data_IF_811704261573
#
_entry.id   IF_811704261573
#
_cell.length_a   1.000
_cell.length_b   1.000
_cell.length_c   1.000
_cell.angle_alpha   90.00
_cell.angle_beta   90.00
_cell.angle_gamma   90.00
#
_symmetry.space_group_name_H-M   'P 1'
#
loop_
_entity.id
_entity.type
_entity.pdbx_description
1 polymer ?
#
# COMPACT_ATOMS: atom_id res chain seq x y z
N UNK A 1 -6.18 20.49 -14.99
CA UNK A 1 -5.60 19.15 -14.13
C UNK A 1 -5.09 19.81 -13.37
N UNK A 2 -5.14 18.73 -12.31
CA UNK A 2 -4.12 18.94 -10.63
C UNK A 2 -2.91 17.87 -10.72
N UNK A 3 -1.79 18.96 -10.61
CA UNK A 3 -0.92 17.83 -9.90
C UNK A 3 -0.61 17.54 -8.87
N UNK A 4 -1.88 17.69 -7.58
CA UNK A 4 -1.83 18.02 -6.38
C UNK A 4 -3.33 17.72 -6.16
N UNK A 5 -3.82 16.95 -5.57
CA UNK A 5 -4.79 16.43 -5.08
C UNK A 5 -5.02 16.24 -3.43
N UNK A 6 -6.18 16.97 -2.46
CA UNK A 6 -6.61 16.35 -1.80
C UNK A 6 -7.21 15.13 -2.10
N UNK A 7 -7.16 13.86 -0.59
CA UNK A 7 -7.39 12.38 -0.33
C UNK A 7 -7.72 12.43 0.99
N UNK A 8 -9.09 12.38 1.30
CA UNK A 8 -9.54 11.87 2.66
C UNK A 8 -9.58 10.24 3.29
N UNK A 9 -9.26 9.58 3.72
CA UNK A 9 -9.06 8.81 4.30
C UNK A 9 -10.32 7.68 4.76
N UNK A 10 -11.02 6.88 4.09
CA UNK A 10 -11.88 6.09 4.58
C UNK A 10 -11.56 4.76 5.43
N UNK A 11 -12.17 4.43 6.87
CA UNK A 11 -11.78 3.42 7.33
C UNK A 11 -10.68 3.07 7.62
N UNK A 12 -10.06 1.90 8.01
CA UNK A 12 -9.41 1.49 9.24
C UNK A 12 -8.26 0.99 8.47
N UNK A 13 -8.18 0.16 7.13
CA UNK A 13 -7.05 -0.37 6.59
C UNK A 13 -6.20 0.32 6.77
N UNK A 14 -5.53 1.33 7.01
CA UNK A 14 -4.21 1.84 7.27
C UNK A 14 -3.96 2.73 8.28
N UNK A 15 -4.76 1.62 9.35
CA UNK A 15 -4.11 2.38 10.90
C UNK A 15 -3.21 1.04 11.04
N UNK A 16 -2.08 2.07 12.10
CA UNK A 16 -2.02 3.33 12.71
C UNK A 16 -1.36 4.37 11.90
N UNK A 17 -1.06 4.19 10.72
CA UNK A 17 -0.31 5.38 9.84
C UNK A 17 -1.33 6.34 9.51
N UNK A 18 -2.34 6.19 9.23
CA UNK A 18 -3.42 7.00 8.80
C UNK A 18 -4.82 6.33 9.51
N UNK A 19 -6.18 7.21 9.75
CA UNK A 19 -6.81 7.21 10.91
C UNK A 19 -7.97 7.54 9.83
N UNK A 20 -9.58 6.85 10.43
CA UNK A 20 -10.66 7.05 9.40
C UNK A 20 -10.67 9.05 9.24
N UNK A 21 -10.61 9.66 8.00
CA UNK A 21 -11.43 11.27 8.03
C UNK A 21 -9.48 11.74 7.80
N UNK A 22 -8.99 11.24 7.89
CA UNK A 22 -7.31 12.00 7.67
C UNK A 22 -7.41 12.54 6.27
N UNK A 23 -7.06 13.75 6.40
CA UNK A 23 -7.01 14.79 5.14
C UNK A 23 -5.34 14.40 4.33
N UNK A 24 -5.36 14.14 3.23
CA UNK A 24 -3.76 13.60 2.88
C UNK A 24 -3.91 14.90 1.85
N UNK A 25 -2.71 14.44 1.22
CA UNK A 25 -2.05 15.37 -0.29
C UNK A 25 -1.76 14.05 -0.80
N UNK A 26 -2.03 14.03 -2.46
CA UNK A 26 -1.68 12.85 -2.98
C UNK A 26 -1.23 13.89 -4.06
N UNK A 27 0.57 13.54 -5.08
CA UNK A 27 0.68 13.68 -6.05
C UNK A 27 0.66 13.07 -7.17
N UNK A 28 -0.43 13.72 -8.51
CA UNK A 28 -0.25 12.88 -9.66
C UNK A 28 1.25 12.27 -10.53
N UNK A 29 2.16 13.23 -10.52
CA UNK A 29 3.01 13.45 -11.04
C UNK A 29 4.09 12.63 -10.54
N UNK A 30 4.20 12.26 -9.19
CA UNK A 30 5.39 11.41 -9.12
C UNK A 30 6.05 10.12 -9.82
N UNK A 31 5.15 9.30 -10.47
CA UNK A 31 5.27 8.46 -11.28
C UNK A 31 5.51 8.64 -12.75
N UNK A 32 5.41 10.05 -13.31
CA UNK A 32 5.62 10.17 -14.48
C UNK A 32 7.24 9.40 -15.00
N UNK A 33 8.23 9.83 -14.34
CA UNK A 33 9.44 9.60 -14.28
C UNK A 33 10.16 8.34 -13.89
N UNK A 34 9.95 8.76 -12.51
CA UNK A 34 10.36 7.87 -11.43
C UNK A 34 9.30 6.39 -11.25
N UNK A 35 9.66 5.16 -10.78
CA UNK A 35 9.09 4.17 -10.44
C UNK A 35 8.89 4.18 -8.83
N UNK A 36 7.68 3.43 -8.66
CA UNK A 36 6.79 3.43 -7.22
C UNK A 36 8.39 2.45 -6.56
N UNK A 37 8.42 2.67 -5.27
CA UNK A 37 9.70 2.47 -4.23
C UNK A 37 8.77 1.40 -3.13
N UNK A 38 9.21 0.94 -2.41
CA UNK A 38 8.84 -0.17 -1.31
C UNK A 38 8.55 0.90 -0.27
N UNK A 39 7.79 0.74 0.27
CA UNK A 39 7.10 1.63 1.86
C UNK A 39 6.23 3.03 1.24
N UNK A 40 6.42 3.20 -0.19
CA UNK A 40 5.10 4.42 -0.88
C UNK A 40 4.22 4.17 -0.64
N UNK A 41 3.30 5.22 -0.26
CA UNK A 41 1.61 5.13 -0.03
C UNK A 41 0.55 5.40 -1.05
N UNK A 42 0.45 4.48 -1.70
CA UNK A 42 -0.17 5.25 -3.04
C UNK A 42 -2.04 4.70 -3.46
N UNK A 43 -2.58 5.48 -4.20
CA UNK A 43 -3.73 5.73 -4.73
C UNK A 43 -4.25 4.70 -5.60
N UNK A 44 -5.08 4.12 -5.57
CA UNK A 44 -5.25 3.45 -7.12
C UNK A 44 -6.84 3.14 -7.09
N UNK A 45 -7.43 2.89 -8.08
CA UNK A 45 -8.91 2.68 -8.32
C UNK A 45 -9.22 1.15 -7.78
N UNK A 46 -9.88 0.33 -6.87
CA UNK A 46 -10.25 -0.73 -6.98
C UNK A 46 -10.98 -1.20 -7.69
N UNK A 47 -10.30 -2.74 -8.78
CA UNK A 47 -11.13 -3.20 -9.73
C UNK A 47 -12.10 -2.11 -10.67
N UNK A 48 -11.07 -1.52 -11.40
CA UNK A 48 -11.00 0.24 -12.33
C UNK A 48 -12.59 0.70 -11.81
N UNK A 49 -12.63 0.64 -10.92
CA UNK A 49 -14.16 1.52 -9.85
C UNK A 49 -13.48 2.85 -9.72
N UNK A 50 -14.97 3.22 -9.36
CA UNK A 50 -15.02 5.10 -8.36
C UNK A 50 -14.61 4.95 -7.31
N UNK A 51 -13.97 3.62 -6.67
CA UNK A 51 -13.82 3.69 -5.15
C UNK A 51 -12.29 3.20 -5.43
N UNK A 52 -11.67 4.35 -4.75
CA UNK A 52 -10.40 4.40 -4.48
C UNK A 52 -9.62 3.61 -2.90
N UNK A 53 -8.94 2.80 -3.29
CA UNK A 53 -7.96 2.35 -2.35
C UNK A 53 -6.71 3.44 -1.91
N UNK A 54 -6.03 3.27 -0.85
CA UNK A 54 -5.17 3.73 -0.29
C UNK A 54 -4.09 2.57 0.44
N UNK A 55 -2.87 2.07 -0.10
CA UNK A 55 -2.55 1.14 0.39
C UNK A 55 -0.78 1.45 0.30
N UNK A 56 0.05 0.48 0.92
CA UNK A 56 1.06 0.95 0.91
C UNK A 56 2.62 -0.15 -0.26
N UNK A 57 3.08 0.05 -0.80
CA UNK A 57 4.03 -1.01 -1.76
C UNK A 57 4.67 -1.51 -0.67
N UNK A 58 4.75 -3.43 -0.84
CA UNK A 58 5.76 -3.89 -0.27
C UNK A 58 6.23 -4.72 -1.11
N UNK A 59 5.70 -5.59 -2.48
CA UNK A 59 6.29 -6.09 -3.10
C UNK A 59 6.60 -4.93 -4.35
N UNK A 60 8.02 -5.38 -5.18
CA UNK A 60 8.20 -4.60 -6.15
C UNK A 60 8.74 -5.59 -7.08
N UNK A 61 8.80 -5.07 -8.49
CA UNK A 61 9.04 -5.92 -9.51
C UNK A 61 9.97 -6.56 -9.67
N UNK A 62 10.14 -8.47 -10.33
CA UNK A 62 10.99 -9.29 -9.95
C UNK A 62 11.22 -10.08 -8.49
N UNK A 63 10.23 -9.38 -8.02
CA UNK A 63 10.45 -10.49 -6.26
C UNK A 63 9.39 -11.20 -5.78
N UNK A 64 10.37 -12.20 -5.07
CA UNK A 64 9.01 -12.97 -4.52
C UNK A 64 8.65 -12.79 -3.36
N UNK A 65 7.20 -12.43 -3.28
CA UNK A 65 6.98 -12.64 -1.63
C UNK A 65 6.00 -13.30 -0.84
N UNK A 66 6.35 -13.62 0.24
CA UNK A 66 5.83 -15.24 0.98
C UNK A 66 5.17 -14.06 2.77
N UNK A 67 4.60 -14.77 3.21
CA UNK A 67 4.16 -14.61 4.46
C UNK A 67 3.73 -15.61 5.17
N UNK A 68 4.46 -15.67 6.02
CA UNK A 68 4.46 -16.88 7.22
C UNK A 68 5.17 -16.24 8.77
N UNK A 69 4.52 -17.09 9.76
CA UNK A 69 5.10 -16.48 11.12
C UNK A 69 4.15 -15.34 11.42
N UNK A 70 3.67 -14.53 10.48
CA UNK A 70 2.72 -13.22 10.93
C UNK A 70 3.63 -12.33 10.25
N UNK A 71 4.46 -12.70 9.69
CA UNK A 71 5.30 -11.75 9.12
C UNK A 71 5.66 -11.80 7.23
N UNK A 72 6.04 -10.42 6.89
CA UNK A 72 6.38 -10.22 5.07
C UNK A 72 7.52 -11.06 4.70
N UNK A 73 7.86 -12.17 4.16
CA UNK A 73 9.51 -12.35 3.49
C UNK A 73 9.42 -11.49 2.03
N UNK A 74 10.37 -11.01 1.88
CA UNK A 74 11.04 -10.74 0.29
C UNK A 74 12.31 -11.13 -0.13
N UNK A 75 11.90 -12.05 -1.54
CA UNK A 75 12.83 -12.65 -1.45
C UNK A 75 13.80 -13.90 -0.20
N UNK A 76 12.94 -14.64 0.11
CA UNK A 76 12.80 -15.03 1.65
C UNK A 76 14.07 -14.58 2.43
N UNK A 77 14.04 -13.46 2.62
CA UNK A 77 14.12 -12.34 4.35
C UNK A 77 13.38 -11.57 4.52
N UNK A 78 13.48 -11.58 6.24
CA UNK A 78 12.56 -11.00 6.65
C UNK A 78 12.57 -9.78 6.48
N UNK A 79 11.29 -8.91 6.06
CA UNK A 79 11.14 -7.57 5.77
C UNK A 79 10.73 -6.96 7.50
N UNK A 80 11.36 -5.92 7.83
CA UNK A 80 11.74 -5.26 9.20
C UNK A 80 10.41 -4.00 8.58
N UNK A 81 9.04 -4.09 9.28
CA UNK A 81 8.30 -3.47 9.29
C UNK A 81 7.82 -2.53 10.88
N UNK A 82 7.90 -1.25 10.60
CA UNK A 82 7.72 -0.48 12.16
C UNK A 82 6.50 0.42 12.38
N UNK A 83 5.59 0.13 10.88
CA UNK A 83 4.45 0.92 10.84
C UNK A 83 3.08 0.27 10.99
N UNK A 84 3.57 -1.42 10.68
CA UNK A 84 2.34 -2.43 11.38
C UNK A 84 1.90 -2.36 12.58
N UNK A 85 0.59 -2.27 12.99
CA UNK A 85 -0.16 -2.78 14.29
C UNK A 85 0.23 -3.70 14.77
N UNK A 86 0.20 -4.75 14.45
CA UNK A 86 0.48 -6.33 14.64
C UNK A 86 0.67 -7.32 13.51
N UNK A 87 1.15 -8.39 13.98
CA UNK A 87 1.50 -10.02 13.09
C UNK A 87 0.40 -9.66 12.42
N UNK A 88 0.16 -10.47 11.26
CA UNK A 88 -0.75 -10.89 10.52
C UNK A 88 -1.01 -12.35 10.90
N UNK A 89 -2.47 -12.30 11.45
CA UNK A 89 -2.95 -13.82 11.90
C UNK A 89 -3.16 -14.90 10.79
N UNK A 90 -3.05 -15.74 11.53
CA UNK A 90 -3.24 -16.74 10.38
C UNK A 90 -4.65 -17.47 9.81
N UNK A 91 -4.14 -17.56 8.53
CA UNK A 91 -5.19 -17.41 7.85
C UNK A 91 -5.43 -16.13 6.62
N UNK A 92 -4.58 -15.17 6.99
CA UNK A 92 -5.13 -13.92 6.51
C UNK A 92 -3.62 -13.72 5.49
N UNK A 93 -3.17 -14.91 5.07
CA UNK A 93 -1.95 -14.79 4.15
C UNK A 93 -2.46 -14.35 3.01
N UNK A 94 -3.00 -15.15 2.10
CA UNK A 94 -3.70 -15.20 0.98
C UNK A 94 -3.29 -15.88 0.13
N UNK A 95 -3.13 -14.73 -0.76
CA UNK A 95 -1.92 -15.38 -2.25
C UNK A 95 -0.16 -15.78 -1.84
N UNK A 96 -0.22 -14.24 -0.52
CA UNK A 96 1.00 -14.50 -0.21
C UNK A 96 1.74 -16.10 0.94
N UNK A 97 0.56 -16.71 0.93
CA UNK A 97 0.50 -18.29 1.68
C UNK A 97 1.82 -19.20 1.14
N UNK A 98 2.28 -19.15 0.14
CA UNK A 98 3.61 -19.77 -0.63
C UNK A 98 3.99 -18.74 -1.50
N UNK A 99 5.09 -18.74 -1.85
CA UNK A 99 6.15 -17.74 -2.10
C UNK A 99 5.28 -17.73 -3.52
N UNK A 100 5.15 -16.21 -3.70
CA UNK A 100 4.63 -15.38 -4.78
C UNK A 100 5.36 -14.58 -5.36
N UNK A 101 5.70 -14.66 -7.20
CA UNK A 101 6.81 -14.16 -8.09
C UNK A 101 5.78 -13.18 -8.48
N UNK A 102 5.97 -11.82 -8.04
CA UNK A 102 5.55 -10.89 -8.65
C UNK A 102 6.52 -10.68 -10.57
N UNK A 103 6.10 -9.78 -11.58
CA UNK A 103 6.09 -9.90 -12.40
C UNK A 103 7.17 -8.66 -12.64
N UNK A 104 7.29 -8.56 -13.71
CA UNK A 104 8.65 -7.71 -14.05
C UNK A 104 8.20 -5.91 -14.15
N UNK A 105 6.97 -6.18 -14.31
CA UNK A 105 6.09 -4.48 -14.40
C UNK A 105 5.10 -4.88 -13.01
N UNK A 106 5.18 -5.85 -11.98
CA UNK A 106 3.89 -5.89 -10.70
C UNK A 106 4.40 -5.34 -9.61
N UNK A 107 3.62 -4.89 -8.71
CA UNK A 107 3.67 -4.11 -7.26
C UNK A 107 2.72 -5.20 -6.56
N UNK A 108 3.13 -5.25 -5.60
CA UNK A 108 2.74 -5.81 -4.48
C UNK A 108 1.66 -4.99 -2.87
N UNK A 109 0.57 -4.75 -2.97
CA UNK A 109 0.50 -3.58 -2.05
C UNK A 109 -0.47 -4.44 -0.58
N UNK A 110 -0.09 -3.49 0.33
CA UNK A 110 -0.74 -3.99 1.77
C UNK A 110 -1.52 -2.89 2.63
N UNK A 111 -2.62 -2.88 3.03
CA UNK A 111 -2.88 -1.91 4.52
C UNK A 111 -1.81 -2.15 5.25
N UNK A 112 -1.39 -1.10 6.23
CA UNK A 112 -0.67 -1.20 7.24
C UNK A 112 -1.56 -2.08 8.17
N UNK A 113 -2.82 -2.01 8.35
CA UNK A 113 -3.92 -2.59 9.65
C UNK A 113 -4.10 -3.92 8.73
N UNK A 114 -2.82 -5.17 9.18
CA UNK A 114 -3.12 -6.36 8.11
C UNK A 114 -4.18 -7.30 8.37
N UNK A 115 -4.44 -7.51 9.44
CA UNK A 115 -6.28 -8.10 9.86
C UNK A 115 -7.56 -7.01 9.46
N UNK A 116 -7.15 -6.14 8.66
CA UNK A 116 -8.65 -5.49 8.38
C UNK A 116 -8.15 -4.68 7.08
N UNK A 117 -7.46 -5.40 6.07
CA UNK A 117 -7.24 -4.51 4.56
C UNK A 117 -7.86 -5.70 4.10
N UNK A 118 -8.21 -5.13 2.81
CA UNK A 118 -8.40 -5.67 0.93
C UNK A 118 -7.49 -5.37 0.68
N UNK A 119 -6.28 -5.83 0.01
CA UNK A 119 -5.33 -5.49 -0.20
C UNK A 119 -4.74 -6.91 -1.52
N UNK A 120 -3.43 -6.34 -1.75
CA UNK A 120 -2.81 -7.64 -2.87
C UNK A 120 -2.67 -9.16 -2.72
N UNK A 121 -3.05 -9.54 -1.59
CA UNK A 121 -3.33 -10.56 -0.59
C UNK A 121 -4.51 -11.48 -1.33
N UNK A 122 -5.69 -10.84 -2.17
CA UNK A 122 -6.55 -11.05 -2.31
C UNK A 122 -6.98 -10.94 -3.87
N UNK A 123 -7.66 -12.13 -4.74
CA UNK A 123 -7.28 -12.08 -6.07
C UNK A 123 -8.26 -10.69 -6.31
N UNK A 124 -9.14 -10.19 -5.52
CA UNK A 124 -10.17 -9.01 -5.86
C UNK A 124 -9.26 -7.47 -6.18
N UNK A 125 -7.87 -7.53 -5.71
CA UNK A 125 -6.90 -6.69 -5.74
C UNK A 125 -5.88 -6.97 -7.03
N UNK A 126 -5.48 -8.28 -6.41
CA UNK A 126 -4.53 -9.01 -7.09
C UNK A 126 -2.61 -7.75 -6.90
N UNK A 127 -2.28 -8.15 -8.34
CA UNK A 127 -0.88 -7.15 -8.05
C UNK A 127 -1.16 -6.01 -9.19
N UNK A 128 -0.57 -5.02 -8.97
CA UNK A 128 -0.93 -3.60 -9.40
C UNK A 128 0.05 -3.66 -10.32
N UNK A 129 -0.22 -2.68 -11.39
CA UNK A 129 0.74 -2.29 -11.96
C UNK A 129 1.32 -0.86 -12.29
N UNK A 130 1.85 0.04 -12.91
CA UNK A 130 2.53 1.68 -12.79
C UNK A 130 1.15 2.00 -12.92
N UNK A 131 0.46 1.89 -13.89
CA UNK A 131 0.00 2.31 -14.95
C UNK A 131 -1.56 2.28 -13.93
N UNK A 132 -2.07 1.62 -13.73
CA UNK A 132 -3.09 1.40 -12.13
C UNK A 132 -2.89 2.20 -11.06
N UNK A 133 -2.14 3.20 -10.82
CA UNK A 133 -1.75 4.02 -9.74
C UNK A 133 -2.17 5.71 -10.17
N UNK A 134 -2.93 6.00 -9.35
CA UNK A 134 -3.66 7.74 -9.75
C UNK A 134 -2.50 8.45 -9.24
N UNK A 135 -1.69 8.22 -8.16
CA UNK A 135 -0.83 9.33 -7.85
C UNK A 135 -0.09 8.54 -6.16
N UNK A 136 0.44 8.97 -5.69
CA UNK A 136 1.78 8.81 -4.23
C UNK A 136 1.38 9.98 -2.75
N UNK A 137 0.61 9.48 -2.08
CA UNK A 137 0.55 10.37 -1.12
C UNK A 137 1.61 10.69 -0.28
N UNK A 138 1.72 11.74 -0.43
CA UNK A 138 3.50 12.91 -0.15
C UNK A 138 3.24 13.51 1.12
N UNK A 139 1.94 14.16 1.72
CA UNK A 139 1.14 14.79 2.91
C UNK A 139 0.65 14.69 3.91
N UNK A 140 0.49 14.72 4.66
CA UNK A 140 -0.58 14.54 5.70
C UNK A 140 -1.16 16.06 6.29
N UNK A 141 -2.58 16.63 5.83
CA UNK A 141 -2.92 17.73 6.18
C UNK A 141 -3.53 17.30 8.06
N UNK A 142 -4.25 16.44 7.99
CA UNK A 142 -5.43 15.73 9.44
C UNK A 142 -5.06 14.67 9.43
N UNK A 143 -4.95 14.19 10.60
CA UNK A 143 -5.11 14.90 12.25
C UNK A 143 -3.37 15.97 12.32
N UNK A 144 -3.66 17.64 12.82
CA UNK A 144 -2.87 18.30 12.80
C UNK A 144 -1.70 18.06 14.18
N UNK A 145 -1.74 16.92 14.62
CA UNK A 145 -0.80 16.50 15.37
C UNK A 145 0.20 15.51 14.71
N UNK A 146 -0.26 14.56 13.70
CA UNK A 146 0.46 14.09 12.86
C UNK A 146 0.83 14.54 11.30
N UNK A 147 0.61 15.84 11.32
CA UNK A 147 0.74 17.03 10.05
C UNK A 147 2.22 16.93 9.15
N UNK A 148 2.52 16.96 8.48
CA UNK A 148 3.98 16.81 7.68
C UNK A 148 4.20 15.75 6.43
N UNK A 149 4.86 15.60 6.05
CA UNK A 149 5.34 14.93 4.59
C UNK A 149 4.88 13.22 5.22
N UNK A 150 5.56 12.60 4.48
CA UNK A 150 5.24 11.43 3.80
C UNK A 150 5.86 10.44 3.41
N UNK A 151 7.30 9.49 3.95
CA UNK A 151 7.81 9.15 3.62
C UNK A 151 9.44 9.51 3.92
N UNK A 152 9.44 10.05 5.27
CA UNK A 152 10.32 11.02 5.90
C UNK A 152 11.23 10.09 6.50
#
# INVERSE_FOLDING_TARGET
QHIAQRVVVEGASMNPTFTDGSDLIMSRISYIEDDPQRGDIIVFPYNHSHVYFIKRVIGLPGETIQIKDGAVYINGELLEEDYILEPILEGYEGRATDPLLLGEDEYFVMGDNRNNSLDSRFDEVGNLKKEDLIGKVVFRVTPFDTFGKIGE
#
